data_IF_178871592172
#
_entry.id   IF_178871592172
#
_cell.length_a   1.000
_cell.length_b   1.000
_cell.length_c   1.000
_cell.angle_alpha   90.00
_cell.angle_beta   90.00
_cell.angle_gamma   90.00
#
_symmetry.space_group_name_H-M   'P 1'
#
loop_
_entity.id
_entity.type
_entity.pdbx_description
1 polymer ?
#
# COMPACT_ATOMS: atom_id res chain seq x y z
N UNK A 1 25.99 -29.07 -35.40
CA UNK A 1 24.62 -28.55 -35.49
C UNK A 1 24.27 -27.33 -34.07
N UNK A 2 24.42 -26.20 -35.29
CA UNK A 2 24.71 -24.78 -34.30
C UNK A 2 23.57 -24.27 -33.99
N UNK A 3 23.38 -24.46 -33.14
CA UNK A 3 22.22 -23.61 -32.32
C UNK A 3 22.34 -22.12 -32.40
N UNK A 4 21.42 -21.54 -33.51
CA UNK A 4 21.50 -20.28 -33.28
C UNK A 4 20.34 -19.95 -32.54
N UNK A 5 20.80 -18.64 -31.17
CA UNK A 5 20.70 -18.19 -30.29
C UNK A 5 19.40 -17.08 -31.01
N UNK A 6 18.72 -17.40 -31.00
CA UNK A 6 17.61 -15.91 -31.94
C UNK A 6 17.46 -14.97 -30.78
N UNK A 7 18.26 -13.92 -30.12
CA UNK A 7 17.51 -12.75 -29.49
C UNK A 7 17.43 -11.91 -30.31
N UNK A 8 15.55 -12.22 -30.24
CA UNK A 8 14.61 -11.37 -30.68
C UNK A 8 14.96 -9.51 -30.46
N UNK A 9 15.37 -9.27 -30.88
CA UNK A 9 15.59 -7.29 -30.83
C UNK A 9 14.54 -7.16 -30.87
N UNK A 10 14.42 -5.89 -29.78
CA UNK A 10 12.82 -5.34 -29.39
C UNK A 10 12.81 -4.32 -30.60
N UNK A 11 11.73 -4.02 -31.73
CA UNK A 11 11.29 -2.85 -32.75
C UNK A 11 11.96 -1.89 -31.82
N UNK A 12 12.05 -0.46 -33.10
CA UNK A 12 12.06 0.81 -32.49
C UNK A 12 10.98 1.41 -31.76
N UNK A 13 10.15 1.03 -31.73
CA UNK A 13 8.57 1.10 -31.47
C UNK A 13 8.47 0.41 -30.37
N UNK A 14 8.37 -1.00 -29.91
CA UNK A 14 8.63 -1.48 -28.77
C UNK A 14 9.68 -1.25 -27.75
N UNK A 15 10.62 -0.11 -27.96
CA UNK A 15 11.63 0.36 -27.24
C UNK A 15 11.42 1.45 -27.47
N UNK A 16 10.43 2.48 -28.11
CA UNK A 16 10.03 3.49 -27.20
C UNK A 16 8.53 3.40 -26.51
N UNK A 17 7.84 2.18 -26.52
CA UNK A 17 6.75 2.03 -25.68
C UNK A 17 7.71 1.50 -23.92
N UNK A 18 8.48 1.27 -24.23
CA UNK A 18 9.27 1.02 -22.90
C UNK A 18 10.23 1.88 -22.32
N UNK A 19 10.11 2.79 -23.00
CA UNK A 19 11.21 4.60 -22.51
C UNK A 19 10.17 5.07 -21.99
N UNK A 20 8.88 5.37 -23.10
CA UNK A 20 7.64 6.14 -22.46
C UNK A 20 7.00 5.44 -20.80
N UNK A 21 7.11 4.24 -20.92
CA UNK A 21 6.47 3.46 -19.76
C UNK A 21 7.29 3.47 -18.31
N UNK A 22 8.91 3.94 -18.56
CA UNK A 22 9.69 3.68 -17.51
C UNK A 22 9.90 5.27 -17.56
N UNK A 23 9.44 6.48 -17.92
CA UNK A 23 9.52 7.93 -17.80
C UNK A 23 8.26 7.82 -17.03
N UNK A 24 7.30 7.60 -17.54
CA UNK A 24 6.22 7.61 -16.87
C UNK A 24 5.76 6.75 -15.13
N UNK A 25 7.04 5.95 -14.76
CA UNK A 25 7.42 5.01 -13.77
C UNK A 25 7.92 6.17 -13.30
N UNK A 26 8.72 7.13 -13.58
CA UNK A 26 9.70 7.97 -13.35
C UNK A 26 9.56 9.13 -12.19
N UNK A 27 8.71 9.56 -12.48
CA UNK A 27 7.32 10.40 -11.90
C UNK A 27 7.11 9.88 -10.57
N UNK A 28 6.55 8.25 -10.76
CA UNK A 28 5.23 7.62 -9.67
C UNK A 28 6.12 7.29 -8.40
N UNK A 29 5.70 7.09 -7.53
CA UNK A 29 5.59 6.48 -6.12
C UNK A 29 5.88 5.27 -6.33
N UNK A 30 6.40 4.01 -5.72
CA UNK A 30 6.70 3.36 -5.06
C UNK A 30 5.77 2.31 -4.36
N UNK A 31 5.14 1.21 -4.99
CA UNK A 31 4.72 0.01 -3.47
C UNK A 31 4.85 -0.86 -3.10
N UNK A 32 5.54 -0.76 -1.80
CA UNK A 32 5.77 -1.81 -0.90
C UNK A 32 4.95 -2.49 -0.35
N UNK A 33 4.59 -4.03 -0.29
CA UNK A 33 3.33 -4.71 0.33
C UNK A 33 3.74 -5.73 1.15
N UNK A 34 3.13 -5.55 2.24
CA UNK A 34 3.67 -6.62 3.22
C UNK A 34 2.33 -7.37 3.42
N UNK A 35 3.06 -8.58 2.54
CA UNK A 35 1.42 -9.51 2.76
C UNK A 35 1.42 -10.86 3.92
N UNK A 36 0.32 -11.24 4.35
CA UNK A 36 0.12 -12.12 5.54
C UNK A 36 -0.94 -12.80 4.87
N UNK A 37 -1.09 -13.97 5.47
CA UNK A 37 -2.06 -15.11 5.52
C UNK A 37 -3.15 -15.13 6.57
N UNK A 38 -2.72 -14.14 7.59
CA UNK A 38 -4.19 -13.56 8.56
C UNK A 38 -3.56 -12.53 9.14
N UNK A 39 -4.62 -11.97 10.20
CA UNK A 39 -4.64 -11.20 11.30
C UNK A 39 -3.30 -11.41 11.83
N UNK A 40 -2.64 -10.36 12.34
CA UNK A 40 -1.77 -10.83 13.63
C UNK A 40 -0.49 -11.67 13.76
N UNK A 41 -0.11 -11.41 12.19
CA UNK A 41 1.35 -12.14 11.57
C UNK A 41 2.14 -11.45 11.94
N UNK A 42 2.23 -10.39 12.02
CA UNK A 42 3.36 -9.03 12.23
C UNK A 42 3.52 -8.42 10.92
N UNK A 43 2.19 -8.25 10.02
CA UNK A 43 2.32 -7.18 8.78
C UNK A 43 3.11 -5.84 9.47
N UNK A 44 2.05 -5.11 10.46
CA UNK A 44 2.42 -4.24 10.70
C UNK A 44 3.91 -3.46 11.56
N UNK A 45 3.97 -4.58 12.69
CA UNK A 45 5.38 -4.69 12.83
C UNK A 45 6.60 -4.73 11.70
N UNK A 46 6.74 -5.71 10.84
CA UNK A 46 7.42 -5.62 9.81
C UNK A 46 7.53 -4.80 9.01
N UNK A 47 6.31 -3.75 8.32
CA UNK A 47 6.29 -2.42 7.64
C UNK A 47 7.16 -1.59 8.91
N UNK A 48 6.95 -1.36 9.89
CA UNK A 48 7.04 -0.44 11.26
C UNK A 48 8.71 -0.59 11.01
N UNK A 49 9.19 -1.80 11.24
CA UNK A 49 10.80 -2.33 11.09
C UNK A 49 11.41 -1.34 10.12
N UNK A 50 10.62 -2.05 8.56
CA UNK A 50 11.04 -1.28 7.23
C UNK A 50 11.56 0.36 7.33
N UNK A 51 10.51 1.15 7.71
CA UNK A 51 9.96 2.42 8.12
C UNK A 51 11.24 3.02 8.96
N UNK A 52 11.35 2.39 9.89
CA UNK A 52 12.25 2.91 10.87
C UNK A 52 13.47 2.74 10.25
N UNK A 53 14.04 1.64 9.88
CA UNK A 53 15.41 1.51 8.64
C UNK A 53 15.67 2.91 7.66
N UNK A 54 14.05 2.86 7.21
CA UNK A 54 14.51 3.96 5.91
C UNK A 54 14.88 5.61 6.88
N UNK A 55 14.02 5.87 7.75
CA UNK A 55 14.45 6.85 8.54
C UNK A 55 15.88 7.16 9.25
N UNK A 56 16.38 5.95 9.13
CA UNK A 56 17.98 6.27 9.82
C UNK A 56 18.55 6.33 8.77
N UNK A 57 18.28 5.77 7.24
CA UNK A 57 18.64 6.20 6.51
C UNK A 57 19.20 7.75 5.91
N UNK A 58 17.64 8.52 6.93
CA UNK A 58 17.60 10.20 6.35
C UNK A 58 16.12 9.86 5.23
N UNK A 59 15.63 9.71 5.13
CA UNK A 59 14.26 9.11 4.56
C UNK A 59 13.34 9.87 5.33
N UNK A 60 12.47 10.43 4.65
CA UNK A 60 11.34 11.55 4.92
C UNK A 60 10.17 10.89 4.56
N UNK A 61 10.15 10.61 5.93
CA UNK A 61 8.72 9.29 6.40
C UNK A 61 7.71 10.08 7.07
N UNK A 62 6.53 9.38 7.14
CA UNK A 62 5.37 9.92 7.90
C UNK A 62 4.64 8.20 8.01
N UNK A 63 3.76 8.50 9.27
CA UNK A 63 2.32 7.64 9.06
C UNK A 63 1.15 8.35 8.76
N UNK A 64 0.79 7.90 7.64
CA UNK A 64 -0.98 8.14 7.46
C UNK A 64 -1.76 7.48 8.22
N UNK A 65 -1.50 6.41 8.06
CA UNK A 65 -2.47 5.14 9.27
C UNK A 65 -1.60 4.39 9.33
N UNK A 66 -2.04 3.52 10.67
CA UNK A 66 -1.74 2.51 11.30
C UNK A 66 -2.23 2.38 12.63
N UNK A 67 -2.69 0.86 12.53
CA UNK A 67 -3.60 0.58 13.79
C UNK A 67 -2.56 -0.46 14.57
N UNK A 68 -1.82 0.04 15.96
CA UNK A 68 -1.69 -0.65 16.70
C UNK A 68 -1.98 -1.76 17.84
N UNK A 69 -3.24 -1.49 17.74
CA UNK A 69 -4.53 -2.53 18.10
C UNK A 69 -3.99 -2.50 19.70
N UNK A 70 -3.46 -1.52 20.38
CA UNK A 70 -2.61 -1.76 21.93
C UNK A 70 -1.77 -2.43 21.89
N UNK A 71 -1.18 -3.18 21.04
CA UNK A 71 0.11 -3.79 20.82
C UNK A 71 1.31 -2.74 21.31
N UNK A 72 1.70 -2.91 22.79
CA UNK A 72 3.25 -2.05 23.00
C UNK A 72 4.71 -2.47 22.25
N UNK A 73 4.50 -3.37 21.37
CA UNK A 73 5.91 -3.82 20.54
C UNK A 73 5.25 -2.89 19.68
N UNK A 74 4.41 -2.98 19.04
CA UNK A 74 3.98 -2.11 17.40
C UNK A 74 3.83 -0.26 18.29
N UNK A 75 3.58 0.10 19.19
CA UNK A 75 3.60 1.70 19.38
C UNK A 75 5.22 1.95 19.74
N UNK A 76 5.68 1.22 20.58
CA UNK A 76 6.88 1.25 20.84
C UNK A 76 7.97 1.58 19.31
N UNK A 77 7.33 1.07 18.03
CA UNK A 77 7.60 1.14 16.58
C UNK A 77 7.39 2.53 16.45
N UNK A 78 6.51 2.86 16.93
CA UNK A 78 5.58 4.10 16.33
C UNK A 78 6.53 5.38 16.95
N UNK A 79 6.59 5.47 18.37
CA UNK A 79 7.53 6.21 18.84
C UNK A 79 8.61 6.83 18.06
N UNK A 80 8.65 8.45 17.78
CA UNK A 80 9.32 9.25 17.15
C UNK A 80 8.99 9.14 15.61
N UNK A 81 8.69 8.49 15.42
CA UNK A 81 7.78 8.94 13.40
C UNK A 81 7.10 9.90 13.80
N UNK A 82 6.98 10.75 12.67
CA UNK A 82 5.87 12.05 12.31
C UNK A 82 4.24 10.78 11.87
N UNK A 83 3.44 11.22 12.92
CA UNK A 83 2.33 11.24 12.49
C UNK A 83 1.51 11.86 11.70
N UNK A 84 0.76 11.55 10.75
CA UNK A 84 -0.63 12.75 10.39
C UNK A 84 -1.59 12.93 10.91
N UNK A 85 -2.11 13.59 12.07
CA UNK A 85 -3.14 13.22 12.52
C UNK A 85 -4.92 12.88 11.89
N UNK A 86 -5.11 11.62 12.06
CA UNK A 86 -6.40 11.14 11.73
C UNK A 86 -7.47 12.34 11.04
N UNK A 87 -8.51 12.44 10.33
CA UNK A 87 -9.47 13.06 10.29
C UNK A 87 -10.07 12.18 10.95
N UNK A 88 -11.19 13.22 12.01
CA UNK A 88 -12.55 12.68 12.15
C UNK A 88 -13.88 12.86 11.66
N UNK A 89 -14.66 11.65 10.79
CA UNK A 89 -15.80 12.19 10.08
C UNK A 89 -17.17 11.36 10.89
N UNK A 90 -17.85 12.47 10.67
CA UNK A 90 -19.13 11.84 11.68
C UNK A 90 -19.96 10.89 10.76
N UNK A 91 -20.17 9.69 10.97
CA UNK A 91 -21.02 9.00 10.53
C UNK A 91 -22.06 8.15 11.69
N UNK A 92 -23.50 7.93 10.97
CA UNK A 92 -24.77 7.45 11.93
C UNK A 92 -24.73 8.18 13.40
N UNK A 93 -24.05 8.70 13.76
CA UNK A 93 -24.15 9.56 14.94
C UNK A 93 -22.74 9.57 15.64
N UNK A 94 -21.81 8.59 15.42
CA UNK A 94 -20.37 8.68 15.59
C UNK A 94 -19.55 9.41 14.73
N UNK A 95 -18.13 9.50 15.75
CA UNK A 95 -16.95 10.26 15.02
C UNK A 95 -16.18 8.53 14.92
N UNK A 96 -15.57 8.51 13.91
CA UNK A 96 -15.34 7.32 13.09
C UNK A 96 -13.66 8.09 12.37
N UNK A 97 -12.53 7.82 12.89
CA UNK A 97 -11.47 8.60 12.43
C UNK A 97 -10.50 7.79 11.37
N UNK A 98 -10.57 8.63 10.28
CA UNK A 98 -9.70 7.74 8.91
C UNK A 98 -8.84 8.62 8.59
N UNK A 99 -7.98 8.09 8.06
CA UNK A 99 -6.31 8.73 7.19
C UNK A 99 -7.21 10.40 6.72
N UNK A 100 -6.06 11.43 6.75
CA UNK A 100 -6.10 12.45 5.97
C UNK A 100 -5.32 12.35 4.96
N UNK A 101 -5.59 12.11 3.77
CA UNK A 101 -5.24 11.67 2.70
C UNK A 101 -4.42 13.43 2.17
N UNK A 102 -5.33 14.75 2.12
CA UNK A 102 -5.27 16.22 1.90
C UNK A 102 -3.91 16.29 2.52
N UNK A 103 -3.95 16.09 3.76
CA UNK A 103 -3.00 16.23 4.76
C UNK A 103 -1.32 15.92 4.35
N UNK A 104 -1.40 14.54 4.08
CA UNK A 104 -0.15 13.47 3.68
C UNK A 104 0.79 14.10 1.94
N UNK A 105 -0.69 14.04 1.10
CA UNK A 105 -0.33 15.19 0.41
C UNK A 105 0.04 16.33 0.27
N UNK A 106 -0.54 17.56 0.91
CA UNK A 106 0.31 18.61 1.37
C UNK A 106 1.60 18.68 1.83
N UNK A 107 1.56 17.79 3.06
CA UNK A 107 3.29 17.37 3.55
C UNK A 107 3.86 17.16 2.78
N UNK A 108 3.45 16.39 1.22
CA UNK A 108 4.40 15.92 0.60
C UNK A 108 5.79 14.92 0.96
N UNK A 109 5.61 13.98 1.67
CA UNK A 109 6.57 12.86 1.89
C UNK A 109 7.35 12.07 1.21
N UNK A 110 8.80 11.49 1.60
CA UNK A 110 8.83 10.59 0.34
C UNK A 110 8.54 9.51 0.63
N UNK A 111 8.04 9.06 1.82
CA UNK A 111 7.29 7.48 2.47
C UNK A 111 6.38 7.96 3.11
N UNK A 112 5.29 7.24 2.78
CA UNK A 112 3.89 7.09 3.94
C UNK A 112 4.16 6.41 4.08
N UNK A 113 3.15 5.47 5.23
CA UNK A 113 2.45 4.20 5.95
C UNK A 113 1.37 4.43 6.09
N UNK A 114 0.97 3.22 5.14
CA UNK A 114 -0.96 3.23 5.52
C UNK A 114 -1.18 1.73 5.45
N UNK A 115 -1.38 0.98 6.66
CA UNK A 115 -2.08 -0.19 7.09
C UNK A 115 -3.34 -0.26 6.71
N UNK A 116 -3.74 -1.61 7.19
CA UNK A 116 -4.86 -1.69 5.84
C UNK A 116 -5.05 -1.74 4.86
N UNK A 117 -4.91 -1.81 4.02
CA UNK A 117 -5.33 -1.69 2.21
C UNK A 117 -6.40 -2.16 2.02
N UNK A 118 -7.32 -2.90 2.37
CA UNK A 118 -8.21 -3.96 2.01
C UNK A 118 -9.25 -2.81 2.68
N UNK A 119 -8.89 -1.87 3.16
CA UNK A 119 -10.08 -1.40 4.04
C UNK A 119 -11.07 -0.16 3.43
N UNK A 120 -12.27 -0.18 4.01
CA UNK A 120 -13.13 0.27 2.85
C UNK A 120 -13.43 1.59 4.38
N UNK A 121 -13.63 2.93 3.20
CA UNK A 121 -13.31 4.29 4.03
C UNK A 121 -15.01 4.75 4.70
N UNK A 122 -14.94 5.79 5.64
CA UNK A 122 -15.71 5.71 5.95
C UNK A 122 -16.62 7.00 4.92
N UNK A 123 -18.14 6.73 4.90
CA UNK A 123 -18.87 7.67 3.50
C UNK A 123 -18.09 9.47 3.86
N UNK A 124 -18.18 9.82 3.14
CA UNK A 124 -17.60 11.49 3.26
C UNK A 124 -15.97 11.44 2.70
N UNK A 125 -15.03 10.45 2.38
CA UNK A 125 -13.99 10.47 2.62
C UNK A 125 -13.78 10.60 0.72
N UNK A 126 -12.82 10.96 -0.02
CA UNK A 126 -12.56 11.29 -1.13
C UNK A 126 -12.92 10.09 -1.66
N UNK A 127 -11.95 9.01 -1.71
CA UNK A 127 -12.60 7.48 -1.87
C UNK A 127 -13.18 6.90 -1.23
N UNK A 128 -13.69 5.63 -1.94
CA UNK A 128 -14.63 4.50 -1.00
C UNK A 128 -14.00 3.52 -0.51
N UNK A 129 -12.56 3.34 -1.01
CA UNK A 129 -11.40 2.30 -0.78
C UNK A 129 -10.15 2.79 -0.14
N UNK A 130 -9.82 2.57 0.89
CA UNK A 130 -8.11 2.51 1.00
C UNK A 130 -7.02 2.37 -0.20
N UNK A 131 -7.29 1.90 -1.24
CA UNK A 131 -6.64 1.22 -2.20
C UNK A 131 -6.21 1.97 -3.06
N UNK A 132 -7.40 2.96 -2.82
CA UNK A 132 -7.66 4.07 -4.05
C UNK A 132 -6.64 5.37 -3.66
N UNK A 133 -6.77 5.52 -2.20
CA UNK A 133 -6.00 6.51 -1.39
C UNK A 133 -4.52 6.20 -1.58
N UNK A 134 -4.28 5.27 -1.50
CA UNK A 134 -3.12 4.51 -2.29
C UNK A 134 -2.70 4.69 -2.98
N UNK A 135 -3.42 4.77 -4.50
CA UNK A 135 -3.27 4.90 -6.05
C UNK A 135 -3.18 6.40 -6.14
N UNK A 136 -3.80 7.20 -5.65
CA UNK A 136 -3.64 8.96 -5.71
C UNK A 136 -1.96 9.25 -5.00
N UNK A 137 -1.57 8.87 -3.94
CA UNK A 137 -0.50 8.66 -3.05
C UNK A 137 0.86 8.64 -4.38
N UNK A 138 0.48 7.58 -4.63
CA UNK A 138 1.58 7.26 -5.98
C UNK A 138 1.47 7.49 -6.74
N UNK A 139 0.53 8.10 -7.32
CA UNK A 139 0.36 8.91 -8.75
C UNK A 139 1.18 10.31 -8.06
N UNK A 140 1.00 10.99 -7.32
CA UNK A 140 2.03 11.92 -6.64
C UNK A 140 3.00 11.89 -6.09
N UNK A 141 3.79 10.78 -6.55
CA UNK A 141 5.28 10.50 -6.40
C UNK A 141 5.67 10.35 -5.06
N UNK A 142 4.80 9.67 -4.02
CA UNK A 142 4.96 9.72 -2.76
C UNK A 142 5.11 7.76 -2.43
N UNK A 143 5.94 7.57 -2.30
CA UNK A 143 6.17 6.04 -1.80
C UNK A 143 5.35 5.52 -0.73
N UNK A 144 4.67 4.38 -1.18
CA UNK A 144 4.00 3.82 -0.11
C UNK A 144 4.26 2.28 0.62
N UNK A 145 4.02 2.35 1.80
CA UNK A 145 4.85 0.97 2.63
C UNK A 145 3.09 0.71 3.04
N UNK A 146 2.53 -0.77 2.85
CA UNK A 146 1.27 -0.94 3.19
C UNK A 146 0.85 -2.74 3.80
N UNK A 147 0.25 -2.84 4.47
CA UNK A 147 0.12 -4.23 5.02
C UNK A 147 -1.67 -4.82 3.92
N UNK A 148 -1.42 -5.56 3.56
CA UNK A 148 -2.41 -6.47 3.25
C UNK A 148 -2.61 -8.35 3.54
N UNK A 149 -3.64 -8.76 3.90
CA UNK A 149 -3.78 -9.90 4.52
C UNK A 149 -4.19 -10.86 2.59
N UNK A 150 -3.49 -12.02 2.38
CA UNK A 150 -4.17 -12.31 0.93
C UNK A 150 -5.68 -12.72 0.58
N UNK A 151 -6.48 -12.82 1.61
CA UNK A 151 -7.88 -13.57 1.47
C UNK A 151 -8.21 -11.90 0.96
N UNK A 152 -7.90 -10.46 0.95
CA UNK A 152 -8.69 -9.60 0.37
C UNK A 152 -8.24 -9.35 -1.17
N UNK A 153 -7.56 -10.23 -2.16
CA UNK A 153 -7.27 -9.97 -3.16
C UNK A 153 -8.51 -10.62 -3.93
N UNK A 154 -9.05 -10.10 -4.89
CA UNK A 154 -10.09 -10.20 -5.98
C UNK A 154 -10.35 -11.88 -5.97
N UNK A 155 -9.37 -12.29 -6.62
CA UNK A 155 -9.03 -13.71 -7.42
C UNK A 155 -8.69 -14.27 -6.20
N UNK A 156 -9.08 -14.52 -4.81
CA UNK A 156 -8.66 -15.62 -3.84
C UNK A 156 -10.17 -15.33 -3.34
N UNK A 157 -10.58 -13.94 -3.51
CA UNK A 157 -11.81 -14.09 -2.28
C UNK A 157 -12.70 -15.23 -2.50
N UNK A 158 -13.35 -15.21 -3.97
CA UNK A 158 -14.00 -16.53 -4.63
C UNK A 158 -13.47 -17.81 -4.10
N UNK A 159 -12.03 -17.86 -4.43
CA UNK A 159 -11.74 -19.35 -3.70
C UNK A 159 -11.79 -19.65 -2.24
N UNK A 160 -11.64 -18.48 -1.10
CA UNK A 160 -11.28 -18.64 -0.08
C UNK A 160 -12.94 -18.52 0.54
N UNK A 161 -14.26 -17.92 -0.15
CA UNK A 161 -15.60 -18.19 -0.12
C UNK A 161 -16.21 -19.80 -0.35
N UNK A 162 -15.37 -20.22 -1.11
CA UNK A 162 -15.60 -21.93 -1.83
C UNK A 162 -15.06 -22.58 -0.61
N UNK A 163 -13.78 -22.53 -0.18
CA UNK A 163 -13.21 -23.59 0.95
C UNK A 163 -14.39 -23.07 2.53
N UNK A 164 -14.36 -21.85 2.70
CA UNK A 164 -14.70 -21.79 4.04
C UNK A 164 -16.17 -21.20 4.37
N UNK A 165 -16.56 -20.83 2.82
CA UNK A 165 -18.10 -20.69 3.22
C UNK A 165 -18.54 -18.84 3.81
N UNK A 166 -17.33 -17.85 3.54
CA UNK A 166 -17.10 -16.51 4.10
C UNK A 166 -16.71 -16.43 3.01
N UNK A 167 -17.65 -15.33 2.77
CA UNK A 167 -17.11 -14.22 1.79
C UNK A 167 -16.53 -13.12 2.36
N UNK A 168 -15.30 -12.31 1.98
CA UNK A 168 -14.62 -11.47 2.30
C UNK A 168 -15.62 -10.19 1.68
N UNK A 169 -15.89 -9.14 2.44
CA UNK A 169 -16.40 -7.87 1.48
C UNK A 169 -15.16 -6.52 1.75
N UNK A 170 -14.70 -6.73 1.90
CA UNK A 170 -13.63 -5.75 1.76
C UNK A 170 -12.29 -6.18 0.67
N UNK A 171 -12.35 -6.11 -0.59
CA UNK A 171 -11.55 -6.74 -1.36
C UNK A 171 -10.73 -5.44 -2.07
N UNK A 172 -8.96 -5.52 -2.86
CA UNK A 172 -8.18 -4.90 -3.45
C UNK A 172 -8.29 -5.62 -5.16
N UNK A 173 -8.04 -4.89 -5.72
CA UNK A 173 -8.20 -5.88 -6.95
C UNK A 173 -6.50 -6.10 -6.89
N UNK A 174 -6.39 -7.27 -7.83
CA UNK A 174 -5.17 -8.02 -8.06
C UNK A 174 -3.51 -7.30 -8.80
N UNK A 175 -4.66 -6.39 -9.64
CA UNK A 175 -3.16 -5.28 -10.22
C UNK A 175 -2.71 -4.33 -9.17
N UNK A 176 -2.95 -4.30 -7.99
CA UNK A 176 -1.85 -3.59 -7.02
C UNK A 176 -0.97 -4.57 -6.67
N UNK A 177 -1.12 -5.81 -6.69
CA UNK A 177 0.41 -6.59 -6.51
C UNK A 177 1.45 -6.74 -8.05
N UNK A 178 0.60 -6.32 -9.36
CA UNK A 178 0.94 -6.55 -10.24
C UNK A 178 2.22 -4.94 -10.33
N UNK A 179 1.60 -4.15 -9.67
CA UNK A 179 2.71 -2.91 -9.81
C UNK A 179 2.89 -2.41 -8.31
N UNK A 180 3.31 -3.66 -7.32
CA UNK A 180 3.93 -3.31 -5.98
C UNK A 180 5.37 -3.65 -6.92
N UNK A 181 6.27 -2.74 -6.15
CA UNK A 181 7.54 -2.78 -6.38
C UNK A 181 8.50 -3.60 -5.61
N UNK A 182 7.73 -4.02 -4.59
CA UNK A 182 8.48 -5.12 -3.24
C UNK A 182 7.20 -5.79 -2.62
N UNK A 183 7.00 -7.16 -2.85
CA UNK A 183 6.51 -7.54 -1.67
C UNK A 183 7.19 -8.43 -0.51
N UNK A 184 6.37 -8.19 0.92
CA UNK A 184 7.64 -8.99 1.83
C UNK A 184 6.70 -10.03 2.59
N UNK A 185 6.69 -11.04 2.26
CA UNK A 185 5.81 -12.32 3.32
C UNK A 185 6.16 -11.80 4.86
#
# INVERSE_FOLDING_TARGET
>A
MTNQDTTIRPTPEAMLKLAQAEEAQSGQGRLKVFLGYAAGVGKTYAMLEAARERKRDGRDLVVGYVESHGRSETDALLAGLELIPRRELAYAGVLLPEMDLDAILARKPQIVLVDELAHSNVPGCRHEKRWQDVEELLAAGIDVYTTVNIQHFESLNDLVAQITGITVRETVPDRLLDIAFEIKL
#
